data_IF_372401490955
#
_entry.id   IF_372401490955
#
_cell.length_a   1.000
_cell.length_b   1.000
_cell.length_c   1.000
_cell.angle_alpha   90.00
_cell.angle_beta   90.00
_cell.angle_gamma   90.00
#
_symmetry.space_group_name_H-M   'P 1'
#
loop_
_entity.id
_entity.type
_entity.pdbx_description
1 polymer ?
#
# COMPACT_ATOMS: atom_id res chain seq x y z
N UNK A 1 -16.95 -3.49 7.33
CA UNK A 1 -16.45 -3.61 6.45
C UNK A 1 -17.09 -3.08 5.19
N UNK A 2 -16.43 -2.40 4.73
CA UNK A 2 -16.64 -1.65 3.22
C UNK A 2 -15.58 -2.30 2.10
N UNK A 3 -16.28 -3.01 1.11
CA UNK A 3 -15.84 -3.73 0.18
C UNK A 3 -15.72 -2.52 -1.10
N UNK A 4 -15.04 -2.92 -1.60
CA UNK A 4 -14.61 -2.23 -3.21
C UNK A 4 -14.10 -2.96 -4.52
N UNK A 5 -14.25 -2.59 -5.56
CA UNK A 5 -14.38 -3.54 -6.71
C UNK A 5 -12.72 -3.06 -7.39
N UNK A 6 -11.74 -3.39 -7.57
CA UNK A 6 -10.58 -2.94 -7.87
C UNK A 6 -10.31 -3.75 -9.50
N UNK A 7 -9.87 -3.14 -10.15
CA UNK A 7 -9.31 -3.31 -11.71
C UNK A 7 -7.85 -4.22 -11.14
N UNK A 8 -7.60 -5.22 -11.59
CA UNK A 8 -6.47 -5.69 -11.93
C UNK A 8 -5.76 -6.02 -13.03
N UNK A 9 -4.51 -7.02 -12.89
CA UNK A 9 -3.90 -7.77 -14.28
C UNK A 9 -4.76 -9.10 -14.86
N UNK A 10 -4.89 -9.29 -13.93
CA UNK A 10 -6.01 -10.78 -13.79
C UNK A 10 -7.90 -10.20 -13.92
N UNK A 11 -8.16 -9.35 -14.38
CA UNK A 11 -9.63 -8.79 -14.19
C UNK A 11 -9.68 -8.47 -13.47
N UNK A 12 -11.08 -8.21 -12.18
CA UNK A 12 -11.73 -7.59 -11.25
C UNK A 12 -11.72 -8.47 -10.45
N UNK A 13 -11.17 -7.70 -8.75
CA UNK A 13 -11.45 -8.30 -7.99
C UNK A 13 -12.26 -7.76 -6.62
N UNK A 14 -12.92 -8.03 -6.16
CA UNK A 14 -13.40 -7.65 -4.57
C UNK A 14 -12.53 -7.57 -3.21
N UNK A 15 -12.13 -6.80 -2.68
CA UNK A 15 -11.16 -6.11 -1.67
C UNK A 15 -11.91 -5.68 -0.32
N UNK A 16 -11.36 -5.99 0.58
CA UNK A 16 -12.03 -5.18 2.02
C UNK A 16 -11.49 -4.10 2.01
N UNK A 17 -11.84 -2.87 2.07
CA UNK A 17 -11.04 -1.68 2.25
C UNK A 17 -11.24 -1.49 4.14
N UNK A 18 -9.75 -1.07 4.56
CA UNK A 18 -9.37 -1.44 6.15
C UNK A 18 -8.10 -0.07 6.07
N UNK A 19 -8.36 0.06 7.14
CA UNK A 19 -7.42 1.16 7.94
C UNK A 19 -6.53 0.20 8.98
N UNK A 20 -5.02 0.25 8.26
CA UNK A 20 -4.15 0.37 9.66
C UNK A 20 -3.60 1.33 10.30
N UNK A 21 -3.63 1.48 11.60
CA UNK A 21 -3.59 2.01 12.53
C UNK A 21 -2.28 2.63 12.77
N UNK A 22 -1.11 2.33 12.08
CA UNK A 22 0.41 2.01 12.50
C UNK A 22 0.99 1.42 11.17
N UNK A 23 1.89 1.90 10.57
CA UNK A 23 2.93 1.11 9.37
C UNK A 23 4.51 1.72 9.91
N UNK A 24 5.27 1.09 11.02
CA UNK A 24 6.61 0.88 10.78
C UNK A 24 7.52 0.37 9.79
N UNK A 25 8.29 1.62 8.91
CA UNK A 25 8.98 1.09 7.92
C UNK A 25 10.51 1.93 8.23
N UNK A 26 11.97 0.91 8.83
CA UNK A 26 12.39 1.36 9.41
C UNK A 26 12.37 1.91 10.79
N UNK A 27 12.53 3.87 10.90
CA UNK A 27 12.68 4.77 11.32
C UNK A 27 11.33 5.47 11.28
N UNK A 28 10.57 5.02 9.86
CA UNK A 28 9.75 6.09 10.02
C UNK A 28 7.95 5.65 10.69
N UNK A 29 7.62 6.25 10.98
CA UNK A 29 6.06 5.95 11.90
C UNK A 29 5.07 6.31 11.25
N UNK A 30 4.14 5.88 10.20
CA UNK A 30 2.78 6.27 9.53
C UNK A 30 1.73 5.67 9.94
N UNK A 31 0.91 6.91 10.50
CA UNK A 31 -0.50 6.72 10.75
C UNK A 31 -1.82 6.33 10.27
N UNK A 32 -2.77 6.19 10.69
CA UNK A 32 -3.86 6.00 9.21
C UNK A 32 -3.77 5.62 7.86
N UNK A 33 -2.79 4.37 8.02
CA UNK A 33 -2.96 3.89 6.73
C UNK A 33 -3.97 3.04 5.90
N UNK A 34 -4.50 3.65 4.50
CA UNK A 34 -5.58 2.93 3.82
C UNK A 34 -5.30 1.86 3.28
N UNK A 35 -5.61 0.94 3.40
CA UNK A 35 -5.18 -0.39 2.64
C UNK A 35 -6.31 -1.57 2.12
N UNK A 36 -6.14 -2.21 1.23
CA UNK A 36 -7.28 -3.08 0.81
C UNK A 36 -7.09 -4.85 0.76
N UNK A 37 -7.27 -5.45 1.54
CA UNK A 37 -7.26 -6.70 1.38
C UNK A 37 -8.15 -7.67 0.68
N UNK A 38 -7.44 -8.34 -0.41
CA UNK A 38 -8.12 -8.93 -1.88
C UNK A 38 -8.99 -10.37 -0.75
N UNK A 39 -9.94 -10.86 -1.35
CA UNK A 39 -10.67 -11.81 -0.92
C UNK A 39 -10.04 -13.33 -1.45
N UNK A 40 -9.23 -13.24 -2.07
CA UNK A 40 -8.32 -14.11 -3.10
C UNK A 40 -7.10 -14.54 -2.42
N UNK A 41 -6.31 -15.55 -2.21
CA UNK A 41 -4.80 -16.01 -1.83
C UNK A 41 -4.05 -14.93 -3.12
N UNK A 42 -3.06 -14.18 -1.99
CA UNK A 42 -2.06 -13.72 -2.86
C UNK A 42 -0.79 -14.13 -2.01
N UNK A 43 0.37 -14.25 -2.67
CA UNK A 43 1.58 -14.82 -2.44
C UNK A 43 2.36 -13.71 -1.66
N UNK A 44 2.33 -12.21 -1.72
CA UNK A 44 2.89 -11.23 -1.09
C UNK A 44 1.67 -10.10 -0.82
N UNK A 45 2.19 -9.38 0.01
CA UNK A 45 1.34 -8.12 0.09
C UNK A 45 2.00 -6.69 -1.00
N UNK A 46 1.64 -6.03 -1.13
CA UNK A 46 1.79 -5.32 -2.15
C UNK A 46 1.51 -3.53 -1.21
N UNK A 47 3.07 -2.75 -2.10
CA UNK A 47 3.03 -1.32 -1.14
C UNK A 47 3.01 -0.74 -2.18
N UNK A 48 1.75 -0.12 -2.86
CA UNK A 48 1.40 0.89 -4.04
C UNK A 48 1.42 2.11 -4.30
N UNK A 49 1.50 3.00 -5.02
CA UNK A 49 1.61 4.88 -5.04
C UNK A 49 1.01 5.20 -4.11
N UNK A 50 -0.34 4.43 -3.57
CA UNK A 50 -1.04 5.19 -2.63
C UNK A 50 -0.42 5.19 -0.98
N UNK A 51 0.52 4.40 -1.48
CA UNK A 51 1.32 4.02 0.53
C UNK A 51 2.57 5.07 -0.03
N UNK A 52 3.33 5.32 -1.16
CA UNK A 52 4.09 5.75 -1.08
C UNK A 52 3.77 7.60 -1.08
N UNK A 53 2.52 8.04 -1.31
CA UNK A 53 2.18 9.67 -0.91
C UNK A 53 2.65 10.29 0.87
N UNK A 54 2.72 9.15 1.59
CA UNK A 54 3.71 9.33 2.87
C UNK A 54 4.73 9.92 2.99
N UNK A 55 5.46 9.19 1.90
CA UNK A 55 6.79 10.01 1.46
C UNK A 55 7.01 11.21 0.44
N UNK A 56 8.27 11.61 0.73
CA UNK A 56 9.31 12.27 -0.45
C UNK A 56 9.71 10.33 -1.08
N UNK A 57 10.06 10.60 -2.37
CA UNK A 57 10.55 9.61 -3.16
C UNK A 57 11.87 9.88 -4.51
N UNK A 58 12.79 8.83 -4.27
CA UNK A 58 13.06 9.08 -5.55
C UNK A 58 13.40 7.88 -6.33
N UNK A 59 13.36 7.41 -7.45
CA UNK A 59 13.49 6.37 -8.06
C UNK A 59 15.18 5.91 -9.07
N UNK A 60 16.15 6.19 -8.75
CA UNK A 60 17.25 5.98 -9.36
C UNK A 60 18.22 4.65 -9.09
N UNK A 61 19.25 4.41 -10.52
CA UNK A 61 19.72 3.39 -10.46
C UNK A 61 19.03 2.01 -9.53
N UNK A 62 17.63 1.43 -10.33
CA UNK A 62 16.88 0.23 -9.36
C UNK A 62 17.00 0.44 -8.22
N UNK A 63 16.89 1.29 -7.15
CA UNK A 63 16.97 1.96 -6.44
C UNK A 63 15.55 2.97 -5.44
N UNK A 64 14.10 2.58 -4.99
CA UNK A 64 13.55 3.33 -4.61
C UNK A 64 14.10 4.08 -2.70
N UNK A 65 14.06 5.55 -3.02
CA UNK A 65 14.89 5.79 -2.32
C UNK A 65 13.67 6.68 -0.91
N UNK A 66 13.47 6.35 0.28
CA UNK A 66 12.11 7.37 0.71
C UNK A 66 13.03 7.88 2.19
N UNK A 67 12.27 9.38 1.87
CA UNK A 67 12.57 10.31 2.82
C UNK A 67 11.44 10.68 3.07
N UNK A 68 11.22 11.79 4.83
CA UNK A 68 10.76 12.57 5.00
C UNK A 68 11.12 13.50 5.31
N UNK A 69 10.81 15.09 5.97
CA UNK A 69 11.63 15.92 6.57
C UNK A 69 11.17 15.82 8.17
#
# INVERSE_FOLDING_TARGET
EDFKIYETAKGQIKAGVIHIPQVKIGNFLINDVHASVNTHSMSHSLLGMSFLRYFHFTIRDNKLVLYRD
#
